data_IF_512229328369
#
_entry.id   IF_512229328369
#
_cell.length_a   1.000
_cell.length_b   1.000
_cell.length_c   1.000
_cell.angle_alpha   90.00
_cell.angle_beta   90.00
_cell.angle_gamma   90.00
#
_symmetry.space_group_name_H-M   'P 1'
#
loop_
_entity.id
_entity.type
_entity.pdbx_description
1 polymer ?
#
# COMPACT_ATOMS: atom_id res chain seq x y z
N UNK A 1 4.46 -55.26 -29.21
CA UNK A 1 5.65 -54.80 -28.50
C UNK A 1 5.78 -53.11 -29.57
N UNK A 2 5.65 -52.19 -28.98
CA UNK A 2 4.45 -50.87 -29.53
C UNK A 2 5.65 -50.21 -29.93
N UNK A 3 5.13 -49.66 -30.97
CA UNK A 3 5.40 -48.15 -31.87
C UNK A 3 5.41 -46.97 -31.04
N UNK A 4 6.54 -46.25 -30.77
CA UNK A 4 6.41 -45.03 -30.21
C UNK A 4 6.63 -43.85 -31.24
N UNK A 5 6.09 -43.00 -32.23
CA UNK A 5 6.87 -41.52 -32.62
C UNK A 5 7.18 -40.81 -32.26
N UNK A 6 8.15 -40.26 -32.33
CA UNK A 6 8.58 -38.98 -32.29
C UNK A 6 8.36 -37.52 -33.04
N UNK A 7 7.25 -36.76 -32.97
CA UNK A 7 7.12 -35.77 -33.92
C UNK A 7 7.55 -34.34 -33.13
N UNK A 8 8.34 -33.91 -34.08
CA UNK A 8 8.88 -32.42 -33.76
C UNK A 8 8.06 -31.56 -34.40
N UNK A 9 7.26 -31.19 -34.00
CA UNK A 9 6.80 -30.04 -35.29
C UNK A 9 7.61 -28.45 -34.59
N UNK A 10 8.29 -27.91 -35.49
CA UNK A 10 8.56 -26.30 -35.83
C UNK A 10 7.46 -25.82 -36.60
N UNK A 11 7.18 -24.38 -36.05
CA UNK A 11 6.17 -23.74 -36.80
C UNK A 11 7.07 -22.03 -37.36
N UNK A 12 7.42 -21.69 -37.86
CA UNK A 12 7.75 -20.88 -38.22
C UNK A 12 6.71 -19.98 -38.88
N UNK A 13 6.40 -18.31 -38.03
CA UNK A 13 5.40 -17.62 -38.64
C UNK A 13 6.20 -16.83 -40.24
N UNK A 14 5.34 -16.62 -40.88
CA UNK A 14 5.46 -15.93 -42.07
C UNK A 14 4.36 -14.66 -41.67
N UNK A 15 5.50 -13.45 -42.24
CA UNK A 15 4.78 -12.09 -42.58
C UNK A 15 4.27 -12.42 -43.73
N UNK A 16 3.10 -12.07 -44.08
CA UNK A 16 2.75 -11.35 -45.30
C UNK A 16 1.31 -10.73 -45.39
N UNK A 17 1.10 -9.78 -46.14
CA UNK A 17 0.67 -8.44 -46.16
C UNK A 17 -0.80 -8.71 -46.62
N UNK A 18 -1.90 -7.72 -45.88
CA UNK A 18 -3.05 -7.54 -46.94
C UNK A 18 -3.21 -6.14 -46.92
N UNK A 19 -3.07 -5.54 -48.32
CA UNK A 19 -3.61 -3.79 -48.06
C UNK A 19 -4.96 -4.58 -49.22
N UNK A 20 -5.90 -3.81 -49.09
CA UNK A 20 -7.26 -3.24 -49.81
C UNK A 20 -8.01 -2.21 -49.05
N UNK A 21 -7.55 -0.80 -49.42
CA UNK A 21 -8.92 -0.49 -50.09
C UNK A 21 -10.49 0.10 -49.72
N UNK A 22 -10.34 1.60 -49.97
CA UNK A 22 -11.08 2.41 -49.84
C UNK A 22 -12.54 2.40 -49.40
N UNK A 23 -13.26 4.19 -49.10
CA UNK A 23 -13.25 5.14 -49.85
C UNK A 23 -13.59 6.31 -49.01
N UNK A 24 -13.02 7.60 -49.45
CA UNK A 24 -13.63 9.05 -49.90
C UNK A 24 -14.56 9.41 -49.27
N UNK A 25 -13.87 10.67 -48.81
CA UNK A 25 -14.56 11.84 -48.15
C UNK A 25 -13.88 13.46 -48.78
N UNK A 26 -13.48 14.04 -49.70
CA UNK A 26 -13.10 15.31 -49.53
C UNK A 26 -14.03 16.21 -49.11
N UNK A 27 -13.86 17.50 -47.96
CA UNK A 27 -14.09 18.15 -47.94
C UNK A 27 -12.92 19.57 -47.28
N UNK A 28 -12.54 20.52 -48.32
CA UNK A 28 -12.26 21.75 -48.29
C UNK A 28 -12.41 22.58 -47.33
N UNK A 29 -11.65 23.69 -46.33
CA UNK A 29 -11.48 24.85 -46.45
C UNK A 29 -10.86 25.17 -45.09
N UNK A 30 -9.26 25.43 -45.92
CA UNK A 30 -9.17 27.20 -45.90
C UNK A 30 -8.41 27.49 -44.95
N UNK A 31 -7.45 28.08 -45.21
CA UNK A 31 -6.06 29.01 -44.63
C UNK A 31 -6.70 30.32 -44.45
N UNK A 32 -6.98 30.65 -43.05
CA UNK A 32 -6.15 31.98 -42.79
C UNK A 32 -5.44 32.49 -41.97
N UNK A 33 -4.08 32.79 -41.92
CA UNK A 33 -3.22 33.66 -41.14
C UNK A 33 -4.17 34.97 -40.19
N UNK A 34 -3.76 35.43 -39.46
CA UNK A 34 -3.57 36.72 -39.07
C UNK A 34 -3.08 36.68 -37.47
N UNK A 35 -2.35 37.49 -37.52
CA UNK A 35 -1.26 38.28 -36.60
C UNK A 35 -1.70 39.20 -35.94
N UNK A 36 -1.41 38.87 -34.00
CA UNK A 36 -1.82 40.61 -33.08
C UNK A 36 -1.81 39.66 -31.85
N UNK A 37 -0.98 40.14 -30.81
CA UNK A 37 -0.33 40.79 -30.40
C UNK A 37 -0.84 41.76 -28.50
N UNK A 38 -0.12 41.22 -27.83
CA UNK A 38 0.51 41.65 -26.44
C UNK A 38 -0.62 41.72 -25.57
N UNK A 39 -0.50 42.18 -24.37
CA UNK A 39 -0.64 41.06 -23.24
C UNK A 39 -1.95 42.24 -22.19
N UNK A 40 -2.34 41.60 -21.59
CA UNK A 40 -3.17 41.86 -20.21
C UNK A 40 -3.02 41.34 -18.98
N UNK A 41 -2.08 42.27 -18.19
CA UNK A 41 -2.44 41.84 -16.77
C UNK A 41 -3.75 42.06 -16.44
N UNK A 42 -4.44 41.15 -15.01
CA UNK A 42 -5.34 41.30 -14.04
C UNK A 42 -5.01 40.85 -13.39
N UNK A 43 -4.53 41.17 -12.04
CA UNK A 43 -5.18 42.51 -10.30
C UNK A 43 -6.23 41.71 -10.19
N UNK A 44 -5.83 40.67 -8.65
CA UNK A 44 -6.63 40.83 -7.84
C UNK A 44 -8.47 41.35 -7.71
N UNK A 45 -8.83 40.18 -6.83
CA UNK A 45 -10.20 40.45 -5.51
C UNK A 45 -9.24 39.67 -4.60
N UNK A 46 -9.90 40.55 -3.28
CA UNK A 46 -10.57 41.24 -2.93
C UNK A 46 -11.12 40.23 -1.56
N UNK A 47 -10.89 41.32 -0.38
CA UNK A 47 -11.19 40.90 0.57
C UNK A 47 -12.91 40.59 1.15
N UNK A 48 -13.34 39.69 2.14
CA UNK A 48 -14.66 39.61 3.17
C UNK A 48 -14.33 38.68 4.28
N UNK A 49 -13.68 38.97 5.16
CA UNK A 49 -14.43 39.44 6.81
C UNK A 49 -15.89 38.63 6.35
N UNK A 50 -16.50 37.81 7.25
CA UNK A 50 -15.96 38.00 9.51
C UNK A 50 -17.20 37.64 9.69
N UNK A 51 -17.34 36.76 10.37
CA UNK A 51 -18.27 36.39 11.56
C UNK A 51 -17.32 36.16 12.75
N UNK A 52 -16.84 36.33 13.83
CA UNK A 52 -16.97 36.13 15.31
C UNK A 52 -18.53 35.31 15.41
N UNK A 53 -18.25 34.11 16.24
CA UNK A 53 -19.32 34.19 17.97
C UNK A 53 -17.83 33.27 18.72
N UNK A 54 -17.10 33.58 19.34
CA UNK A 54 -16.93 32.71 20.69
C UNK A 54 -17.52 33.60 22.07
N UNK A 55 -18.31 32.86 22.78
CA UNK A 55 -17.77 32.81 24.41
C UNK A 55 -19.04 32.31 25.39
N UNK A 56 -18.44 30.87 25.82
CA UNK A 56 -19.16 30.22 27.23
C UNK A 56 -18.40 30.23 27.45
N UNK A 57 -17.96 30.96 28.85
CA UNK A 57 -17.00 30.80 30.10
C UNK A 57 -18.25 29.85 30.63
N UNK A 58 -17.54 28.89 31.55
CA UNK A 58 -17.87 28.18 32.72
C UNK A 58 -16.64 28.28 33.52
N UNK A 59 -17.45 28.29 35.19
CA UNK A 59 -16.54 29.25 36.20
C UNK A 59 -15.76 27.93 36.95
N UNK A 60 -14.77 28.74 37.26
CA UNK A 60 -13.97 27.89 38.54
C UNK A 60 -14.67 28.01 40.00
N UNK A 61 -15.21 26.97 40.60
CA UNK A 61 -15.54 27.30 41.94
C UNK A 61 -14.23 26.49 42.64
N UNK A 62 -13.51 26.98 43.80
CA UNK A 62 -12.80 26.72 44.59
C UNK A 62 -12.94 25.92 46.20
N UNK A 63 -12.74 24.90 46.53
CA UNK A 63 -13.71 24.88 47.95
C UNK A 63 -12.22 24.39 48.28
N UNK A 64 -11.84 24.60 49.66
CA UNK A 64 -11.07 24.56 50.89
C UNK A 64 -10.58 22.94 51.55
N UNK A 65 -9.21 22.76 51.38
CA UNK A 65 -8.76 22.07 53.16
C UNK A 65 -10.08 21.12 53.37
N UNK A 66 -9.44 19.90 54.17
CA UNK A 66 -8.74 19.54 55.60
C UNK A 66 -7.89 18.09 55.43
N UNK A 67 -7.01 18.52 56.77
CA UNK A 67 -6.12 17.25 56.84
C UNK A 67 -7.00 15.97 57.47
N UNK A 68 -6.19 14.70 56.82
CA UNK A 68 -6.49 13.67 58.42
C UNK A 68 -5.44 12.90 58.04
N UNK A 69 -4.33 13.12 58.82
CA UNK A 69 -3.63 11.95 59.53
C UNK A 69 -4.38 10.70 60.21
N UNK A 70 -4.23 9.47 59.08
CA UNK A 70 -4.56 7.95 60.26
C UNK A 70 -3.43 7.42 59.91
N UNK A 71 -2.44 7.28 60.76
CA UNK A 71 -2.04 6.11 60.80
C UNK A 71 -2.63 4.23 60.71
N UNK A 72 -1.93 3.39 59.76
CA UNK A 72 -2.26 2.37 60.32
C UNK A 72 -1.31 1.27 59.97
N UNK A 73 -1.05 0.40 60.48
CA UNK A 73 -0.21 -0.71 60.93
C UNK A 73 -0.75 -1.43 59.73
N UNK A 74 0.34 -1.51 59.17
CA UNK A 74 0.20 -3.10 57.91
C UNK A 74 1.14 -4.51 58.41
N UNK A 75 0.47 -5.63 58.87
CA UNK A 75 1.05 -6.45 59.20
C UNK A 75 1.47 -7.39 57.72
N UNK A 76 3.19 -7.79 57.80
CA UNK A 76 3.67 -8.30 56.92
C UNK A 76 3.22 -9.84 56.59
N UNK A 77 2.43 -10.04 55.75
CA UNK A 77 2.15 -11.30 55.10
C UNK A 77 3.27 -11.68 53.90
N UNK A 78 4.27 -12.60 54.44
CA UNK A 78 4.96 -13.24 53.17
C UNK A 78 4.27 -14.06 51.90
N UNK A 79 3.65 -13.12 51.33
CA UNK A 79 3.25 -14.20 50.07
C UNK A 79 4.28 -14.94 49.22
N UNK A 80 4.67 -16.56 49.44
CA UNK A 80 5.20 -17.18 48.64
C UNK A 80 4.76 -17.06 47.26
N UNK A 81 5.73 -16.38 46.78
CA UNK A 81 6.01 -16.31 45.00
C UNK A 81 5.59 -17.76 44.53
N UNK A 82 4.61 -18.42 44.30
CA UNK A 82 4.04 -19.66 43.56
C UNK A 82 4.33 -19.16 41.87
N UNK A 83 5.71 -19.95 41.32
CA UNK A 83 5.67 -19.31 39.87
C UNK A 83 4.64 -20.01 38.91
N UNK A 84 3.04 -19.33 39.26
CA UNK A 84 2.32 -19.82 37.88
C UNK A 84 2.84 -19.41 36.62
N UNK A 85 3.31 -21.06 35.84
CA UNK A 85 3.45 -20.85 34.86
C UNK A 85 2.22 -20.18 34.20
N UNK A 86 1.94 -19.50 33.96
CA UNK A 86 0.99 -18.44 33.05
C UNK A 86 1.31 -19.12 31.83
N UNK A 87 0.04 -20.33 31.32
CA UNK A 87 0.22 -20.91 29.93
C UNK A 87 -0.43 -19.68 29.20
N UNK A 88 0.51 -18.79 28.11
CA UNK A 88 0.59 -18.01 27.22
C UNK A 88 -0.44 -18.44 26.19
N UNK A 89 -1.25 -17.65 25.96
CA UNK A 89 -1.91 -18.20 24.63
C UNK A 89 -1.46 -18.22 23.34
N UNK A 90 -1.56 -19.28 22.68
CA UNK A 90 -0.69 -19.17 21.63
C UNK A 90 -0.46 -17.83 20.55
N UNK A 91 0.47 -17.52 20.16
CA UNK A 91 0.51 -16.21 19.76
C UNK A 91 -0.13 -16.33 18.05
N UNK A 92 -0.70 -15.46 17.16
CA UNK A 92 -1.21 -15.68 16.57
C UNK A 92 -0.24 -16.24 15.43
N UNK A 93 -0.08 -16.70 14.41
CA UNK A 93 0.80 -17.26 13.18
C UNK A 93 0.37 -15.90 12.35
N UNK A 94 1.89 -15.25 11.92
CA UNK A 94 1.94 -14.24 11.54
C UNK A 94 2.45 -14.16 9.64
N UNK A 95 2.17 -13.80 8.66
CA UNK A 95 2.88 -13.83 7.36
C UNK A 95 4.62 -14.51 7.65
N UNK A 96 5.03 -13.14 8.44
CA UNK A 96 6.63 -13.63 8.29
C UNK A 96 7.37 -14.91 9.31
N UNK A 97 6.02 -15.89 10.07
CA UNK A 97 6.40 -17.32 10.75
C UNK A 97 6.20 -18.22 9.21
N UNK A 98 5.62 -17.57 8.23
CA UNK A 98 5.72 -18.99 7.33
C UNK A 98 6.31 -19.73 6.93
N UNK A 99 7.72 -19.01 6.36
CA UNK A 99 8.82 -19.12 5.86
C UNK A 99 9.63 -18.94 6.47
N UNK A 100 11.38 -19.86 6.23
CA UNK A 100 12.25 -19.37 7.33
C UNK A 100 13.09 -18.10 6.89
N UNK A 101 12.96 -17.95 5.49
CA UNK A 101 13.76 -16.80 4.70
C UNK A 101 12.94 -15.23 4.88
N UNK A 102 11.65 -15.92 5.48
CA UNK A 102 10.45 -14.43 5.94
C UNK A 102 10.93 -14.03 6.80
N UNK A 103 11.28 -15.14 8.16
CA UNK A 103 11.45 -14.44 9.52
C UNK A 103 12.63 -14.32 9.40
N UNK A 104 13.68 -14.37 8.82
CA UNK A 104 15.08 -13.45 8.47
C UNK A 104 14.91 -12.11 8.34
N UNK A 105 14.13 -11.45 7.44
CA UNK A 105 13.61 -10.66 6.91
C UNK A 105 12.92 -9.63 7.93
N UNK A 106 12.12 -10.44 8.49
CA UNK A 106 11.05 -9.33 9.83
C UNK A 106 12.18 -9.33 10.77
N UNK A 107 13.24 -10.34 11.25
CA UNK A 107 13.86 -10.28 12.48
C UNK A 107 15.09 -9.45 12.14
N UNK A 108 15.49 -9.17 10.65
CA UNK A 108 16.14 -7.66 10.48
C UNK A 108 15.54 -6.61 10.69
N UNK A 109 14.55 -6.27 11.06
CA UNK A 109 13.95 -5.10 11.41
C UNK A 109 14.23 -4.49 12.58
N UNK A 110 14.74 -3.05 12.48
CA UNK A 110 14.42 -2.08 13.48
C UNK A 110 13.44 -2.58 14.63
N UNK A 111 13.34 -1.70 15.96
CA UNK A 111 11.96 -2.62 17.12
C UNK A 111 10.98 -1.71 16.87
N UNK A 112 10.97 -0.50 16.24
CA UNK A 112 10.04 0.17 15.97
C UNK A 112 9.28 -0.47 14.52
N UNK A 113 10.18 -0.78 13.46
CA UNK A 113 9.60 -1.31 12.27
C UNK A 113 8.93 -2.62 12.98
N UNK A 114 9.59 -3.71 13.50
CA UNK A 114 8.31 -4.73 14.12
C UNK A 114 7.65 -4.66 14.91
N UNK A 115 7.56 -3.28 16.08
CA UNK A 115 6.04 -2.68 16.56
C UNK A 115 5.10 -2.34 15.40
N UNK A 116 5.82 -1.59 14.14
CA UNK A 116 4.66 -1.12 13.34
C UNK A 116 4.15 -2.37 12.37
N UNK A 117 5.07 -3.66 12.18
CA UNK A 117 4.36 -4.77 11.34
C UNK A 117 3.72 -5.51 12.77
N UNK A 118 3.67 -5.77 13.76
CA UNK A 118 2.78 -6.27 14.49
C UNK A 118 1.28 -5.31 15.13
N UNK A 119 1.32 -3.77 15.03
CA UNK A 119 0.12 -3.40 15.18
C UNK A 119 -0.17 -3.28 13.67
N UNK A 120 0.36 -3.23 12.57
CA UNK A 120 -0.48 -3.37 11.32
C UNK A 120 -1.15 -4.91 11.14
N UNK A 121 -0.48 -5.71 11.30
CA UNK A 121 -1.22 -7.11 11.48
C UNK A 121 -2.22 -7.48 12.24
N UNK A 122 -2.26 -6.85 13.52
CA UNK A 122 -3.46 -7.00 14.74
C UNK A 122 -4.42 -6.16 14.28
N UNK A 123 -4.74 -4.73 13.97
CA UNK A 123 -5.29 -4.10 13.41
C UNK A 123 -5.93 -4.77 11.97
N UNK A 124 -4.97 -5.20 11.62
CA UNK A 124 -5.76 -6.00 9.59
C UNK A 124 -6.36 -6.92 9.97
N UNK A 125 -6.08 -8.08 10.67
CA UNK A 125 -6.49 -9.19 11.25
C UNK A 125 -8.19 -8.88 11.25
N UNK A 126 -8.93 -8.05 12.39
CA UNK A 126 -10.28 -7.87 12.43
C UNK A 126 -10.77 -7.40 11.27
N UNK A 127 -10.31 -6.41 10.49
CA UNK A 127 -10.84 -5.56 9.89
C UNK A 127 -11.00 -6.36 7.83
N UNK A 128 -10.10 -7.05 8.00
CA UNK A 128 -9.67 -7.92 7.16
C UNK A 128 -10.80 -9.39 7.33
N UNK A 129 -10.71 -9.71 8.47
CA UNK A 129 -12.26 -10.92 8.31
C UNK A 129 -13.27 -10.26 8.53
N UNK A 130 -13.76 -9.52 9.10
CA UNK A 130 -15.22 -8.62 8.78
C UNK A 130 -15.32 -8.39 7.46
N UNK A 131 -14.63 -7.45 6.69
CA UNK A 131 -14.61 -7.31 5.24
C UNK A 131 -14.43 -8.52 4.00
N UNK A 132 -13.52 -9.76 4.35
CA UNK A 132 -13.78 -11.12 3.92
C UNK A 132 -15.56 -11.28 3.87
N UNK A 133 -16.17 -11.50 5.29
CA UNK A 133 -17.59 -12.01 5.62
C UNK A 133 -18.28 -11.11 4.58
N UNK A 134 -18.37 -9.65 4.83
CA UNK A 134 -18.83 -8.74 4.09
C UNK A 134 -19.26 -9.15 2.60
N UNK A 135 -17.75 -9.33 1.75
CA UNK A 135 -17.40 -9.60 0.43
C UNK A 135 -17.95 -10.63 0.04
N UNK A 136 -17.51 -11.88 0.67
CA UNK A 136 -18.71 -13.43 0.23
C UNK A 136 -20.16 -13.17 0.14
N UNK A 137 -20.81 -12.32 1.34
CA UNK A 137 -21.71 -12.23 1.20
C UNK A 137 -22.72 -11.34 -0.68
N UNK A 138 -21.83 -9.94 -0.69
CA UNK A 138 -21.83 -9.24 -2.13
C UNK A 138 -21.63 -10.28 -3.11
N UNK A 139 -20.79 -11.47 -3.57
CA UNK A 139 -20.00 -12.07 -4.03
C UNK A 139 -20.86 -13.28 -4.36
N UNK A 140 -21.68 -13.87 -3.67
CA UNK A 140 -22.58 -14.66 -3.85
C UNK A 140 -23.65 -14.93 -5.14
N UNK A 141 -23.55 -13.08 -5.78
CA UNK A 141 -24.64 -12.67 -7.16
C UNK A 141 -23.20 -12.95 -8.06
N UNK A 142 -21.97 -13.38 -7.97
CA UNK A 142 -21.18 -13.08 -9.21
C UNK A 142 -20.61 -14.99 -9.28
N UNK A 143 -21.26 -16.22 -8.89
CA UNK A 143 -21.12 -17.37 -8.52
C UNK A 143 -19.62 -17.53 -8.58
N UNK A 144 -19.16 -16.92 -7.51
CA UNK A 144 -17.59 -16.91 -6.35
C UNK A 144 -17.66 -17.83 -5.61
N UNK A 145 -17.07 -19.15 -5.84
CA UNK A 145 -16.82 -20.20 -4.97
C UNK A 145 -15.81 -19.92 -3.66
N UNK A 146 -15.92 -20.42 -2.42
CA UNK A 146 -15.56 -20.27 -0.94
C UNK A 146 -13.84 -21.03 -1.75
N UNK A 147 -13.65 -21.88 -2.40
CA UNK A 147 -12.26 -22.08 -3.32
C UNK A 147 -11.77 -21.25 -3.92
N UNK A 148 -12.26 -19.88 -4.55
CA UNK A 148 -12.18 -19.13 -5.58
C UNK A 148 -11.51 -17.84 -4.19
N UNK A 149 -12.11 -17.82 -3.10
CA UNK A 149 -11.83 -17.41 -1.96
C UNK A 149 -10.49 -17.59 -1.48
N UNK A 150 -10.56 -18.66 -1.48
CA UNK A 150 -8.79 -19.35 -0.99
C UNK A 150 -8.06 -18.95 -1.60
N UNK A 151 -8.26 -19.06 -2.87
CA UNK A 151 -6.92 -19.20 -4.31
C UNK A 151 -6.87 -17.34 -4.31
N UNK A 152 -7.51 -16.27 -4.54
CA UNK A 152 -7.42 -14.89 -3.98
C UNK A 152 -6.57 -14.56 -2.92
N UNK A 153 -6.91 -15.38 -1.83
CA UNK A 153 -6.26 -14.89 -0.57
C UNK A 153 -4.76 -15.60 -0.75
N UNK A 154 -4.33 -16.94 -1.44
CA UNK A 154 -2.78 -17.27 -1.83
C UNK A 154 -2.52 -16.40 -3.18
N UNK A 155 -3.11 -15.82 -3.54
CA UNK A 155 -2.69 -15.06 -4.65
C UNK A 155 -2.10 -13.74 -3.64
N UNK A 156 -2.77 -13.01 -3.07
CA UNK A 156 -2.31 -11.53 -2.62
C UNK A 156 -1.83 -12.00 -1.40
N UNK A 157 -1.04 -13.20 -0.85
CA UNK A 157 -0.46 -13.07 0.41
C UNK A 157 1.28 -13.18 -0.14
N UNK A 158 0.70 -14.67 -1.40
CA UNK A 158 2.19 -15.57 -1.62
C UNK A 158 2.12 -14.87 -3.45
N UNK A 159 1.27 -14.46 -3.97
CA UNK A 159 1.86 -13.96 -5.58
C UNK A 159 2.17 -12.87 -6.58
N UNK A 160 1.22 -12.02 -5.52
CA UNK A 160 1.11 -10.58 -6.26
C UNK A 160 2.54 -10.16 -6.20
N UNK A 161 2.73 -9.42 -7.60
CA UNK A 161 4.22 -8.71 -7.69
C UNK A 161 3.98 -7.76 -6.78
N UNK A 162 5.17 -7.67 -5.75
CA UNK A 162 5.40 -6.01 -4.92
C UNK A 162 6.54 -5.59 -5.94
N UNK A 163 6.06 -4.25 -6.66
CA UNK A 163 6.83 -3.12 -7.15
C UNK A 163 7.20 -2.17 -7.00
N UNK A 164 8.12 -1.42 -7.08
CA UNK A 164 8.56 0.42 -6.78
C UNK A 164 8.93 0.67 -8.41
N UNK A 165 8.06 1.56 -8.79
CA UNK A 165 8.38 2.24 -9.97
C UNK A 165 9.10 3.26 -9.66
N UNK A 166 9.89 3.41 -10.95
CA UNK A 166 11.48 3.95 -10.70
C UNK A 166 11.63 4.84 -12.28
N UNK A 167 12.61 6.00 -12.23
CA UNK A 167 12.71 6.47 -13.28
C UNK A 167 14.12 6.17 -13.24
N UNK A 168 14.29 5.45 -14.44
CA UNK A 168 15.99 5.01 -14.28
C UNK A 168 17.05 5.41 -14.88
N UNK A 169 16.64 6.88 -15.38
CA UNK A 169 17.57 7.84 -15.73
C UNK A 169 18.38 8.89 -14.59
N UNK A 170 16.85 8.80 -14.07
CA UNK A 170 17.34 9.78 -12.42
C UNK A 170 17.64 8.88 -11.20
N UNK A 171 17.25 7.62 -11.53
CA UNK A 171 18.19 6.17 -10.36
C UNK A 171 19.39 5.45 -10.76
N UNK A 172 19.45 5.06 -11.84
CA UNK A 172 20.87 4.29 -11.95
C UNK A 172 21.91 5.09 -11.27
N UNK A 173 22.04 6.23 -12.15
CA UNK A 173 23.48 6.59 -11.32
C UNK A 173 23.72 6.66 -9.71
N UNK A 174 22.87 7.12 -8.94
CA UNK A 174 22.94 6.79 -7.55
C UNK A 174 23.17 5.60 -7.24
N UNK A 175 22.20 4.50 -7.74
CA UNK A 175 22.83 2.97 -7.62
C UNK A 175 23.66 2.44 -7.83
N UNK A 176 24.61 2.92 -8.76
CA UNK A 176 25.84 2.81 -8.96
C UNK A 176 26.81 2.76 -8.08
N UNK A 177 26.95 3.76 -7.51
CA UNK A 177 27.35 4.12 -6.05
C UNK A 177 27.08 3.55 -4.58
N UNK A 178 25.65 3.55 -4.27
CA UNK A 178 24.96 3.04 -3.44
C UNK A 178 23.96 1.80 -3.58
N UNK A 179 23.97 0.65 -3.41
CA UNK A 179 23.06 -0.70 -3.71
C UNK A 179 21.59 -0.65 -3.31
N UNK A 180 21.48 0.55 -2.12
CA UNK A 180 19.84 0.70 -1.45
C UNK A 180 19.41 1.95 -2.16
N UNK A 181 18.22 1.28 -2.13
CA UNK A 181 17.08 2.18 -2.88
C UNK A 181 16.61 3.01 -0.73
N UNK A 182 16.75 4.35 -1.29
CA UNK A 182 16.85 5.41 -0.56
C UNK A 182 15.64 5.94 -0.51
N UNK A 183 15.15 6.16 0.55
CA UNK A 183 13.50 7.33 0.99
C UNK A 183 14.04 8.61 0.51
N UNK A 184 12.47 9.17 0.13
CA UNK A 184 12.78 10.75 0.17
C UNK A 184 13.20 11.65 1.51
N UNK A 185 13.21 10.90 2.87
CA UNK A 185 13.63 11.37 4.26
C UNK A 185 15.18 11.22 3.92
N UNK A 186 15.85 10.09 3.43
CA UNK A 186 17.15 9.94 3.28
C UNK A 186 17.88 11.17 2.14
N UNK A 187 16.99 11.37 1.43
CA UNK A 187 17.82 12.07 0.50
C UNK A 187 17.67 13.52 0.16
N UNK A 188 16.39 14.07 0.88
CA UNK A 188 15.83 15.04 0.98
C UNK A 188 15.50 15.89 -0.20
N UNK A 189 15.32 15.34 -1.22
CA UNK A 189 15.11 15.31 -3.10
C UNK A 189 13.34 15.73 -3.16
N UNK A 190 12.67 15.82 -2.09
CA UNK A 190 11.10 16.25 -2.10
C UNK A 190 10.45 17.82 -1.57
N UNK A 191 11.31 18.37 -0.72
CA UNK A 191 11.27 19.42 -0.25
C UNK A 191 10.48 19.37 1.39
N UNK A 192 10.46 20.14 2.35
CA UNK A 192 10.33 20.22 3.30
C UNK A 192 8.22 19.64 3.65
N UNK A 193 7.45 20.37 2.92
CA UNK A 193 6.27 20.16 2.65
C UNK A 193 5.89 18.75 2.39
N UNK A 194 6.37 18.18 1.39
CA UNK A 194 6.63 16.67 1.20
C UNK A 194 6.70 15.77 2.05
N UNK A 195 7.96 15.87 3.04
CA UNK A 195 7.68 15.12 3.93
C UNK A 195 7.00 15.35 5.17
N UNK A 196 6.73 16.73 5.42
CA UNK A 196 5.82 16.41 6.24
C UNK A 196 4.08 16.17 6.11
N UNK A 197 4.09 16.13 4.97
CA UNK A 197 2.38 15.73 3.99
C UNK A 197 2.71 13.79 4.56
N UNK A 198 4.31 13.26 3.88
CA UNK A 198 4.58 11.87 4.21
C UNK A 198 4.57 11.43 6.20
N UNK A 199 4.79 12.29 6.90
CA UNK A 199 5.00 12.02 8.23
C UNK A 199 3.83 11.68 8.54
N UNK A 200 2.68 13.19 8.26
CA UNK A 200 1.33 12.95 8.48
C UNK A 200 0.59 11.47 8.00
N UNK A 201 0.94 11.47 6.84
CA UNK A 201 0.45 9.97 6.20
C UNK A 201 0.79 8.84 7.00
N UNK A 202 2.03 8.91 7.08
CA UNK A 202 2.84 7.60 8.02
C UNK A 202 2.11 7.69 9.60
N UNK A 203 2.14 9.09 9.86
CA UNK A 203 1.37 8.99 11.24
C UNK A 203 -0.11 8.22 11.48
N UNK A 204 -0.90 8.73 10.48
CA UNK A 204 -2.38 7.78 10.47
C UNK A 204 -1.90 6.18 9.86
N UNK A 205 -1.12 6.01 9.16
CA UNK A 205 -0.94 4.50 8.86
C UNK A 205 -0.58 3.76 10.05
N UNK A 206 0.56 3.98 10.84
CA UNK A 206 1.06 3.50 11.79
C UNK A 206 1.05 4.00 13.14
N UNK A 207 -0.24 4.67 13.49
CA UNK A 207 -0.25 4.78 15.07
C UNK A 207 1.19 5.87 15.18
N UNK A 208 1.26 6.72 14.57
CA UNK A 208 2.79 7.61 15.32
C UNK A 208 4.08 6.86 15.67
N UNK A 209 3.98 5.51 14.73
CA UNK A 209 5.34 4.76 15.68
C UNK A 209 6.51 5.10 15.23
N UNK A 210 6.35 6.15 13.70
CA UNK A 210 7.77 6.60 13.02
C UNK A 210 7.90 8.15 13.80
N UNK A 211 6.87 8.64 14.20
CA UNK A 211 7.40 9.91 14.84
C UNK A 211 8.06 9.88 16.38
N UNK A 212 8.64 8.53 16.71
CA UNK A 212 9.74 8.44 17.89
C UNK A 212 10.62 8.91 17.80
N UNK A 213 11.39 9.68 18.61
CA UNK A 213 12.41 10.55 18.58
C UNK A 213 13.84 9.38 18.23
N UNK A 214 13.80 7.96 18.30
CA UNK A 214 14.75 7.19 18.01
C UNK A 214 14.70 6.92 16.20
N UNK A 215 13.81 7.05 15.66
CA UNK A 215 13.08 6.99 14.14
C UNK A 215 13.84 7.77 13.52
N UNK A 216 15.43 6.86 12.50
CA UNK A 216 16.17 7.68 11.99
C UNK A 216 15.46 7.69 10.33
N UNK A 217 15.63 8.72 9.57
CA UNK A 217 15.38 8.77 8.32
C UNK A 217 15.46 7.15 7.30
N UNK A 218 16.20 6.87 7.35
CA UNK A 218 16.53 5.13 6.88
C UNK A 218 15.65 3.73 7.19
N UNK A 219 15.00 4.46 8.50
CA UNK A 219 13.66 3.45 9.20
C UNK A 219 12.48 3.59 8.57
N UNK A 220 12.23 4.72 8.19
CA UNK A 220 10.72 4.99 7.48
C UNK A 220 11.30 3.93 6.32
N UNK A 221 9.65 3.58 6.21
CA UNK A 221 9.16 2.59 4.82
C UNK A 221 9.51 3.48 3.95
N UNK A 222 9.49 2.13 2.76
CA UNK A 222 10.03 2.51 1.21
C UNK A 222 8.83 2.40 0.62
N UNK A 223 8.35 3.36 -0.73
CA UNK A 223 6.96 3.23 -1.18
C UNK A 223 7.05 2.25 -2.71
N UNK A 224 5.98 1.41 -3.04
CA UNK A 224 5.63 1.38 -4.00
C UNK A 224 4.12 1.03 -4.56
N UNK A 225 3.73 0.15 -5.53
CA UNK A 225 2.88 0.13 -5.52
C UNK A 225 2.47 -1.28 -5.93
N UNK A 226 0.97 -1.77 -5.46
CA UNK A 226 0.94 -3.23 -5.35
C UNK A 226 0.10 -3.49 -6.38
N UNK A 227 0.77 -4.66 -7.64
CA UNK A 227 0.26 -4.68 -9.08
C UNK A 227 -0.62 -6.01 -8.54
N UNK A 228 -1.85 -5.87 -8.21
CA UNK A 228 -2.54 -6.91 -7.69
C UNK A 228 -3.71 -7.77 -9.61
N UNK A 229 -2.91 -7.15 -10.27
CA UNK A 229 -3.63 -7.96 -11.54
C UNK A 229 -2.37 -8.31 -12.79
N UNK A 230 -1.02 -8.50 -12.05
CA UNK A 230 -0.15 -8.74 -12.66
C UNK A 230 0.21 -8.23 -13.91
N UNK A 231 -0.02 -6.96 -14.78
CA UNK A 231 0.29 -6.21 -15.35
C UNK A 231 1.06 -5.39 -15.71
N UNK A 232 2.55 -5.54 -16.14
CA UNK A 232 3.74 -4.81 -15.86
C UNK A 232 3.74 -3.07 -16.00
N UNK A 233 2.69 -2.75 -16.67
CA UNK A 233 2.32 -1.31 -16.74
C UNK A 233 0.45 -0.90 -16.90
N UNK A 234 0.07 -1.97 -15.50
CA UNK A 234 -0.93 -1.84 -15.00
C UNK A 234 -1.47 -0.49 -14.55
N UNK A 235 -0.26 0.69 -13.87
CA UNK A 235 -0.36 2.11 -13.87
C UNK A 235 -0.07 2.75 -14.15
N UNK A 236 -0.78 2.95 -15.53
CA UNK A 236 -0.65 4.25 -15.90
C UNK A 236 -0.56 5.39 -15.56
N UNK A 237 -1.51 5.35 -13.82
CA UNK A 237 -1.86 6.60 -13.43
C UNK A 237 -0.33 6.80 -12.36
N UNK A 238 0.52 6.17 -12.35
CA UNK A 238 1.83 6.08 -11.99
C UNK A 238 2.95 6.67 -13.09
N UNK A 239 2.26 6.93 -13.97
CA UNK A 239 3.75 7.11 -15.42
C UNK A 239 4.28 8.12 -15.11
N UNK A 240 4.36 9.30 -13.88
CA UNK A 240 4.91 9.85 -13.46
C UNK A 240 6.14 9.77 -12.41
N UNK A 241 6.28 8.12 -12.02
CA UNK A 241 7.51 7.62 -11.36
C UNK A 241 7.96 7.29 -12.67
N UNK A 242 7.91 7.24 -13.54
CA UNK A 242 9.31 6.87 -14.41
C UNK A 242 7.94 5.23 -15.38
N UNK A 243 8.72 4.92 -16.25
CA UNK A 243 8.75 3.83 -17.21
C UNK A 243 9.23 2.60 -16.70
N UNK A 244 9.53 2.43 -15.78
CA UNK A 244 10.16 1.19 -15.35
C UNK A 244 10.03 0.55 -14.10
N UNK A 245 10.47 -0.35 -13.39
CA UNK A 245 9.71 -0.81 -11.97
C UNK A 245 11.03 -1.83 -11.40
N UNK A 246 10.87 -1.92 -10.25
CA UNK A 246 11.82 -3.13 -9.76
C UNK A 246 10.86 -3.98 -9.25
N UNK A 247 11.05 -4.84 -9.27
CA UNK A 247 10.68 -6.36 -9.22
C UNK A 247 11.04 -6.65 -7.69
N UNK A 248 10.20 -7.11 -6.46
CA UNK A 248 10.90 -7.24 -5.05
C UNK A 248 11.15 -8.68 -5.07
N UNK A 249 12.05 -8.99 -4.59
CA UNK A 249 12.19 -10.37 -3.84
C UNK A 249 11.36 -10.83 -3.11
N UNK A 250 10.86 -12.07 -3.43
CA UNK A 250 9.70 -12.59 -2.44
C UNK A 250 9.46 -12.15 -1.00
N UNK A 251 11.01 -12.76 -0.50
CA UNK A 251 11.32 -12.78 1.40
C UNK A 251 10.53 -11.27 1.50
N UNK A 252 10.84 -10.46 0.64
CA UNK A 252 9.90 -8.90 1.38
C UNK A 252 9.07 -8.99 1.61
N UNK A 253 7.87 -9.84 1.41
CA UNK A 253 6.92 -9.97 1.79
C UNK A 253 6.64 -9.81 3.39
N UNK A 254 7.47 -9.99 3.67
CA UNK A 254 7.65 -10.49 5.30
C UNK A 254 7.46 -9.14 6.10
N UNK A 255 7.69 -8.05 5.39
CA UNK A 255 8.29 -6.95 5.73
C UNK A 255 7.56 -5.61 5.22
N UNK A 256 5.93 -6.25 4.09
CA UNK A 256 5.21 -5.10 3.90
C UNK A 256 4.21 -5.40 3.71
N UNK A 257 3.74 -3.29 4.53
CA UNK A 257 2.31 -3.63 4.40
C UNK A 257 1.51 -2.99 3.60
N UNK A 258 0.41 -2.78 2.96
CA UNK A 258 -0.47 -2.30 2.09
C UNK A 258 -1.55 -1.35 2.79
N UNK A 259 -1.56 -0.41 1.85
CA UNK A 259 -2.14 0.35 2.13
C UNK A 259 -3.14 1.40 1.16
N UNK A 260 -4.75 1.84 1.25
CA UNK A 260 -4.98 1.88 0.22
C UNK A 260 -4.55 3.26 -0.18
N UNK A 261 -4.20 4.32 -1.53
CA UNK A 261 -4.01 5.43 -1.55
C UNK A 261 -4.70 6.65 -1.09
N UNK A 262 -3.79 7.87 -1.12
CA UNK A 262 -4.54 8.75 -0.79
C UNK A 262 -6.03 9.39 -2.04
N UNK A 263 -6.34 8.88 -3.18
CA UNK A 263 -7.11 8.91 -3.72
C UNK A 263 -8.18 7.89 -3.76
N UNK A 264 -8.08 6.98 -2.64
CA UNK A 264 -9.41 5.88 -2.62
C UNK A 264 -10.41 6.33 -1.57
N UNK A 265 -10.24 7.04 -0.52
CA UNK A 265 -11.31 7.38 0.50
C UNK A 265 -11.31 8.67 1.47
N UNK A 266 -10.10 9.29 1.08
CA UNK A 266 -10.14 10.63 1.75
C UNK A 266 -9.31 10.79 3.01
N UNK A 267 -8.94 11.62 3.60
CA UNK A 267 -7.48 11.68 4.43
C UNK A 267 -8.01 10.80 5.90
N UNK A 268 -8.92 10.92 6.10
CA UNK A 268 -10.07 10.41 7.39
C UNK A 268 -10.18 8.51 7.47
N UNK A 269 -10.05 8.90 6.23
CA UNK A 269 -10.34 6.86 6.09
C UNK A 269 -9.75 5.92 5.64
N UNK A 270 -8.06 6.04 5.70
CA UNK A 270 -6.86 5.32 5.34
C UNK A 270 -7.08 3.67 5.97
N UNK A 271 -7.23 2.79 5.32
CA UNK A 271 -6.98 1.39 5.55
C UNK A 271 -5.86 0.75 5.20
N UNK A 272 -5.04 -0.03 6.49
CA UNK A 272 -3.76 -0.49 5.96
C UNK A 272 -3.76 -1.86 6.66
N UNK A 273 -2.96 -2.78 6.22
CA UNK A 273 -3.10 -4.06 6.26
C UNK A 273 -1.64 -4.70 5.99
N UNK A 274 -1.22 -6.52 6.62
CA UNK A 274 -0.54 -7.04 5.75
C UNK A 274 -1.21 -7.54 4.84
N UNK A 275 -0.53 -8.27 3.82
CA UNK A 275 -0.48 -8.87 3.16
C UNK A 275 -2.07 -10.27 3.12
N UNK A 276 -1.17 -11.17 4.29
CA UNK A 276 -2.42 -12.04 4.26
C UNK A 276 -3.41 -11.49 4.92
N UNK A 277 -3.26 -10.02 5.66
CA UNK A 277 -4.71 -9.41 6.04
C UNK A 277 -4.93 -8.50 5.41
N UNK A 278 -5.28 -8.47 3.86
CA UNK A 278 -5.92 -7.09 2.90
C UNK A 278 -7.32 -7.37 2.78
N UNK A 279 -8.03 -8.10 3.16
CA UNK A 279 -9.73 -7.88 2.67
C UNK A 279 -10.13 -6.48 2.28
N UNK A 280 -10.34 -6.13 3.93
CA UNK A 280 -10.81 -4.52 4.05
C UNK A 280 -10.27 -3.62 2.73
N UNK A 281 -8.88 -3.98 2.55
CA UNK A 281 -8.21 -2.82 1.42
C UNK A 281 -9.11 -3.43 -0.23
N UNK A 282 -8.86 -4.82 -0.31
CA UNK A 282 -9.69 -4.94 -1.68
C UNK A 282 -10.99 -4.69 -1.92
N UNK A 283 -12.09 -5.00 -0.40
CA UNK A 283 -13.10 -4.08 -0.57
C UNK A 283 -13.47 -2.82 -0.75
N UNK A 284 -12.20 -2.18 -1.18
CA UNK A 284 -12.65 -0.63 -1.48
C UNK A 284 -12.35 -0.34 -3.17
N UNK A 285 -12.20 -1.69 -3.49
CA UNK A 285 -11.79 -1.69 -4.72
C UNK A 285 -13.65 -1.48 -5.71
N UNK A 286 -13.27 -1.33 -6.71
CA UNK A 286 -14.38 -1.72 -7.62
C UNK A 286 -14.87 -3.10 -8.34
N UNK A 287 -15.96 -3.46 -8.72
CA UNK A 287 -16.26 -4.71 -8.58
C UNK A 287 -15.42 -5.06 -9.95
N UNK A 288 -15.35 -4.27 -11.03
CA UNK A 288 -14.67 -4.96 -12.11
C UNK A 288 -12.64 -5.09 -11.66
N UNK A 289 -11.97 -4.75 -11.02
CA UNK A 289 -10.98 -4.58 -10.29
C UNK A 289 -11.28 -5.90 -9.79
N UNK A 290 -11.95 -6.32 -8.61
CA UNK A 290 -12.74 -7.50 -8.13
C UNK A 290 -12.38 -8.27 -8.68
N UNK A 291 -12.76 -8.58 -10.36
CA UNK A 291 -13.45 -9.71 -11.25
C UNK A 291 -11.96 -10.02 -11.89
N UNK A 292 -11.48 -8.92 -12.10
CA UNK A 292 -9.75 -9.25 -12.53
C UNK A 292 -9.02 -9.53 -11.96
N UNK A 293 -8.75 -9.36 -10.44
CA UNK A 293 -8.13 -10.13 -9.59
C UNK A 293 -8.44 -11.74 -9.39
N UNK A 294 -9.94 -12.05 -9.36
CA UNK A 294 -10.19 -13.18 -9.42
C UNK A 294 -10.12 -13.89 -10.80
N UNK A 295 -10.08 -13.76 -11.74
CA UNK A 295 -9.51 -13.61 -13.57
C UNK A 295 -7.74 -14.67 -13.00
N UNK A 296 -7.26 -13.70 -11.84
CA UNK A 296 -5.47 -13.58 -12.25
C UNK A 296 -5.33 -14.76 -11.47
N UNK A 297 -5.63 -14.80 -10.12
CA UNK A 297 -5.38 -15.68 -8.83
C UNK A 297 -6.35 -16.99 -9.10
N UNK A 298 -7.10 -17.33 -10.30
CA UNK A 298 -7.63 -18.36 -10.14
C UNK A 298 -7.48 -19.17 -12.30
N UNK A 299 -5.93 -18.39 -12.35
CA UNK A 299 -5.41 -18.46 -13.44
C UNK A 299 -6.16 -18.71 -14.61
N UNK A 300 -7.14 -18.15 -15.03
CA UNK A 300 -8.12 -17.93 -15.64
C UNK A 300 -7.73 -17.18 -16.72
N UNK A 301 -6.69 -15.91 -16.56
CA UNK A 301 -6.20 -15.43 -17.12
C UNK A 301 -4.43 -14.96 -16.15
N UNK A 302 -3.14 -15.15 -16.94
CA UNK A 302 -2.20 -14.54 -16.49
C UNK A 302 -1.90 -13.05 -16.18
N UNK A 303 -2.50 -12.35 -16.90
CA UNK A 303 -2.84 -10.58 -16.23
C UNK A 303 -3.95 -10.25 -17.12
N UNK A 304 -4.46 -8.90 -16.20
CA UNK A 304 -5.45 -7.89 -16.49
C UNK A 304 -4.87 -6.56 -16.88
N UNK A 305 -5.59 -5.95 -17.62
CA UNK A 305 -5.30 -4.16 -18.37
C UNK A 305 -6.12 -3.82 -16.90
N UNK A 306 -5.98 -2.70 -16.40
CA UNK A 306 -6.36 -1.80 -15.96
C UNK A 306 -6.73 -0.32 -16.43
N UNK A 307 -7.97 0.09 -16.20
CA UNK A 307 -8.83 1.50 -16.44
C UNK A 307 -7.79 2.49 -15.76
N UNK A 308 -7.53 3.72 -16.69
CA UNK A 308 -6.94 4.57 -16.26
C UNK A 308 -7.55 5.41 -14.86
N UNK A 309 -8.80 5.06 -14.43
CA UNK A 309 -9.76 5.16 -13.45
C UNK A 309 -9.95 4.40 -12.89
N UNK A 310 -9.17 3.01 -12.76
CA UNK A 310 -9.02 2.35 -11.58
C UNK A 310 -8.38 3.26 -9.94
N UNK A 311 -8.62 2.35 -8.93
CA UNK A 311 -7.68 2.99 -7.98
C UNK A 311 -6.32 1.47 -7.81
N UNK A 312 -5.28 2.38 -6.83
CA UNK A 312 -4.18 1.56 -6.53
C UNK A 312 -4.03 1.76 -5.13
N UNK A 313 -3.02 0.74 -4.86
CA UNK A 313 -2.96 -0.05 -3.33
C UNK A 313 -1.34 0.81 -3.37
N UNK A 314 -1.20 1.27 -2.37
CA UNK A 314 0.33 1.57 -1.77
C UNK A 314 1.03 0.28 -1.26
N UNK A 315 2.08 -0.46 -1.83
CA UNK A 315 2.97 -1.01 -0.69
C UNK A 315 3.81 -0.25 0.70
N UNK A 316 3.77 -0.20 1.48
CA UNK A 316 5.43 0.04 2.26
C UNK A 316 6.12 -1.35 3.00
N UNK A 317 7.34 -1.03 1.97
CA UNK A 317 8.70 -2.11 2.57
C UNK A 317 9.02 -1.62 3.48
N UNK A 318 9.15 -2.06 4.98
CA UNK A 318 10.39 -1.89 6.07
C UNK A 318 11.34 -2.76 6.24
N UNK A 319 12.21 -1.75 6.53
CA UNK A 319 13.55 -2.01 6.59
C UNK A 319 14.99 -1.44 5.35
N UNK A 320 15.94 -2.39 5.09
CA UNK A 320 16.44 -2.02 3.69
C UNK A 320 15.85 -2.81 2.79
N UNK A 321 16.46 -2.04 1.43
CA UNK A 321 16.20 -2.75 0.34
C UNK A 321 17.50 -2.97 -0.67
N UNK A 322 17.76 -3.50 -0.65
CA UNK A 322 19.34 -3.74 -1.63
C UNK A 322 19.08 -4.35 -3.03
N UNK A 323 19.15 -3.39 -4.22
CA UNK A 323 19.00 -3.69 -5.18
C UNK A 323 19.85 -4.87 -5.97
N UNK A 324 20.86 -5.22 -5.61
CA UNK A 324 21.77 -6.29 -5.90
C UNK A 324 21.29 -7.66 -5.88
#
# INVERSE_FOLDING_TARGET
MDSVHSDRLSCSFSLEDVASNSKGGTRRRSQQLENSGLPKTCETCGSLASQLRRSSVCSTSKLDDQEGKKSVRSPRHRCELTSSSKYSAPRPRRIWDELPGWQLEYEALTPIQKQVMEYVASVGENASAAAKDRLKRTWRGFNISEQDFSMIEVYLAKKVPLTIRIDIQGLVPYLMNDPFYRTCFETNTKGETYLEARREFEAVLFNNLYEHPSVQPKDRPKYGVLNMVCHPFSDSRVSAFGSAYLLLKDSLRARTTVATSKENLGAAIRRVGTLDHMWHIVETLSTHEITRIHAVATGRRAKATVSPDSKYSEIQIHGMIDVR
#
